data_IF_631823251427
#
_entry.id   IF_631823251427
#
_cell.length_a   1.000
_cell.length_b   1.000
_cell.length_c   1.000
_cell.angle_alpha   90.00
_cell.angle_beta   90.00
_cell.angle_gamma   90.00
#
_symmetry.space_group_name_H-M   'P 1'
#
loop_
_entity.id
_entity.type
_entity.pdbx_description
1 polymer ?
#
# COMPACT_ATOMS: atom_id res chain seq x y z
N UNK A 1 9.09 -15.19 -6.16
CA UNK A 1 9.69 -15.94 -6.70
C UNK A 1 8.79 -17.44 -7.21
N UNK A 2 7.95 -17.43 -8.62
CA UNK A 2 7.24 -18.34 -9.14
C UNK A 2 8.00 -19.77 -9.44
N UNK A 3 9.21 -20.06 -9.69
CA UNK A 3 10.27 -21.22 -9.98
C UNK A 3 9.76 -22.24 -8.30
N UNK A 4 9.65 -21.45 -7.31
CA UNK A 4 9.60 -22.58 -5.86
C UNK A 4 8.06 -23.23 -6.38
N UNK A 5 7.47 -22.78 -7.04
CA UNK A 5 5.97 -23.41 -7.05
C UNK A 5 6.20 -24.73 -8.16
N UNK A 6 6.65 -24.80 -9.04
CA UNK A 6 6.94 -26.15 -10.09
C UNK A 6 7.77 -27.31 -9.49
N UNK A 7 8.80 -26.63 -8.33
CA UNK A 7 9.60 -27.84 -7.91
C UNK A 7 8.71 -28.44 -6.19
N UNK A 8 8.06 -27.13 -5.86
CA UNK A 8 7.99 -27.80 -4.40
C UNK A 8 6.64 -27.21 -3.95
N UNK A 9 5.44 -26.76 -4.98
CA UNK A 9 4.74 -26.02 -4.69
C UNK A 9 4.19 -25.22 -3.76
N UNK A 10 4.80 -24.33 -3.75
CA UNK A 10 5.06 -23.01 -2.68
C UNK A 10 5.58 -21.86 -3.46
N UNK A 11 5.04 -20.74 -2.81
CA UNK A 11 5.18 -19.32 -3.73
C UNK A 11 6.48 -18.75 -2.21
N UNK A 12 7.65 -18.41 -3.12
CA UNK A 12 8.89 -17.49 -2.39
C UNK A 12 8.81 -16.09 -2.41
N UNK A 13 9.06 -15.33 -1.37
CA UNK A 13 8.47 -13.89 -1.49
C UNK A 13 9.96 -13.38 -1.64
N UNK A 14 10.70 -12.51 -2.26
CA UNK A 14 11.83 -12.16 -2.51
C UNK A 14 11.64 -10.43 -2.40
N UNK A 15 10.99 -9.86 -2.53
CA UNK A 15 10.70 -8.18 -2.50
C UNK A 15 11.25 -7.52 -0.96
N UNK A 16 10.90 -8.41 -0.20
CA UNK A 16 11.61 -8.35 1.52
C UNK A 16 13.06 -7.59 1.47
N UNK A 17 13.69 -6.62 2.54
CA UNK A 17 15.00 -6.24 2.52
C UNK A 17 14.93 -7.17 3.97
N UNK A 18 16.54 -8.03 4.46
CA UNK A 18 16.68 -8.29 5.59
C UNK A 18 16.12 -7.24 6.67
N UNK A 19 15.90 -7.95 7.74
CA UNK A 19 15.50 -7.00 9.06
C UNK A 19 15.57 -7.62 10.19
N UNK A 20 16.19 -7.05 11.36
CA UNK A 20 15.87 -7.88 12.58
C UNK A 20 14.87 -6.79 13.28
N UNK A 21 14.05 -5.69 13.00
CA UNK A 21 13.36 -5.28 13.82
C UNK A 21 11.72 -6.04 13.52
N UNK A 22 10.96 -6.51 14.91
CA UNK A 22 9.99 -7.21 14.90
C UNK A 22 8.45 -6.90 14.17
N UNK A 23 8.71 -5.40 14.54
CA UNK A 23 7.32 -4.51 13.42
C UNK A 23 7.71 -4.72 12.08
N UNK A 24 9.04 -4.92 11.43
CA UNK A 24 9.14 -4.76 9.82
C UNK A 24 8.89 -6.21 9.83
N UNK A 25 9.89 -7.16 10.31
CA UNK A 25 8.94 -8.56 10.18
C UNK A 25 7.53 -8.68 10.29
N UNK A 26 7.23 -8.15 11.18
CA UNK A 26 5.34 -8.51 11.29
C UNK A 26 4.39 -7.93 10.38
N UNK A 27 4.90 -6.83 9.60
CA UNK A 27 4.90 -5.78 8.52
C UNK A 27 4.82 -6.50 6.89
N UNK A 28 6.28 -7.19 7.25
CA UNK A 28 5.76 -7.98 5.95
C UNK A 28 5.67 -9.36 5.66
N UNK A 29 5.26 -9.95 6.87
CA UNK A 29 4.36 -11.50 7.06
C UNK A 29 3.24 -11.00 6.56
N UNK A 30 2.21 -9.74 7.38
CA UNK A 30 1.14 -9.29 7.39
C UNK A 30 0.76 -9.10 5.97
N UNK A 31 1.53 -8.72 5.14
CA UNK A 31 1.49 -8.27 3.35
C UNK A 31 1.70 -9.14 2.68
N UNK A 32 2.76 -10.41 3.04
CA UNK A 32 2.53 -11.36 2.31
C UNK A 32 1.37 -12.46 2.40
N UNK A 33 0.77 -12.19 3.57
CA UNK A 33 -0.54 -13.05 3.98
C UNK A 33 -1.70 -12.19 3.50
N UNK A 34 -1.81 -11.11 2.94
CA UNK A 34 -3.07 -10.68 2.83
C UNK A 34 -3.02 -10.32 1.01
N UNK A 35 -1.83 -10.46 0.89
CA UNK A 35 -1.67 -10.39 -1.24
C UNK A 35 -1.93 -11.96 -1.25
N UNK A 36 -1.52 -13.05 -0.43
CA UNK A 36 -1.92 -14.27 -1.25
C UNK A 36 -3.45 -14.34 -0.45
N UNK A 37 -4.25 -14.03 0.46
CA UNK A 37 -5.38 -14.18 0.59
C UNK A 37 -6.43 -13.55 -0.73
N UNK A 38 -5.65 -12.36 -0.85
CA UNK A 38 -6.47 -11.74 -1.86
C UNK A 38 -6.78 -12.70 -3.37
N UNK A 39 -5.54 -13.00 -3.23
CA UNK A 39 -5.07 -13.92 -4.80
C UNK A 39 -5.91 -15.45 -4.75
N UNK A 40 -6.13 -15.84 -3.53
CA UNK A 40 -7.22 -17.02 -3.54
C UNK A 40 -8.77 -16.66 -3.47
N UNK A 41 -8.89 -15.36 -3.22
CA UNK A 41 -10.33 -14.75 -3.19
C UNK A 41 -10.23 -14.44 -4.40
N UNK A 42 -9.68 -13.98 -5.23
CA UNK A 42 -9.93 -13.56 -6.96
C UNK A 42 -10.44 -14.75 -7.72
N UNK A 43 -11.24 -14.45 -8.27
CA UNK A 43 -11.90 -15.51 -9.53
C UNK A 43 -11.20 -15.44 -10.67
N UNK A 44 -10.47 -14.30 -11.09
CA UNK A 44 -9.87 -13.74 -12.07
C UNK A 44 -8.56 -13.19 -11.91
N UNK A 45 -7.55 -14.02 -13.62
CA UNK A 45 -6.35 -13.27 -13.27
C UNK A 45 -6.26 -11.86 -13.69
N UNK A 46 -5.33 -10.78 -13.14
CA UNK A 46 -5.11 -9.52 -13.32
C UNK A 46 -4.08 -9.49 -14.05
N UNK A 47 -3.39 -9.46 -15.20
CA UNK A 47 -2.36 -9.58 -15.85
C UNK A 47 -1.73 -7.50 -16.34
N UNK A 48 -3.03 -6.83 -15.56
CA UNK A 48 -2.38 -5.24 -16.09
C UNK A 48 -1.72 -4.91 -14.83
N UNK A 49 -0.70 -4.20 -15.28
CA UNK A 49 -0.01 -4.03 -14.07
C UNK A 49 -0.41 -2.14 -13.42
N UNK A 50 -0.90 -2.52 -12.49
CA UNK A 50 -1.28 -0.34 -11.93
C UNK A 50 -0.56 0.21 -11.44
N UNK A 51 -0.72 1.72 -12.68
CA UNK A 51 0.21 2.85 -12.54
C UNK A 51 0.14 3.67 -11.22
N UNK A 52 1.16 3.84 -10.64
CA UNK A 52 1.97 4.29 -9.57
C UNK A 52 2.05 5.57 -9.20
N UNK A 53 1.54 6.75 -10.40
CA UNK A 53 2.09 8.05 -10.71
C UNK A 53 3.03 8.86 -9.93
N UNK A 54 2.75 9.93 -9.31
CA UNK A 54 4.19 10.42 -8.55
C UNK A 54 3.69 10.72 -7.28
N UNK A 55 3.12 9.98 -6.82
CA UNK A 55 2.91 9.69 -5.28
C UNK A 55 2.85 8.56 -4.86
N UNK A 56 4.19 7.34 -4.72
CA UNK A 56 4.05 6.02 -5.08
C UNK A 56 3.27 5.92 -3.27
N UNK A 57 3.57 6.72 -2.43
CA UNK A 57 3.09 6.49 -0.89
C UNK A 57 1.65 6.60 -0.67
N UNK A 58 1.14 7.26 -1.60
CA UNK A 58 -0.32 7.32 -1.23
C UNK A 58 -0.88 6.26 -2.22
N UNK A 59 -0.60 5.54 -3.64
CA UNK A 59 -0.88 4.77 -4.32
C UNK A 59 -0.78 3.01 -3.40
N UNK A 60 0.26 3.07 -3.05
CA UNK A 60 0.52 1.86 -2.22
C UNK A 60 -0.02 1.82 -0.55
N UNK A 61 -0.91 2.73 -0.08
CA UNK A 61 -1.41 2.97 0.86
C UNK A 61 -3.09 2.42 0.60
N UNK A 62 -3.15 3.36 -0.63
CA UNK A 62 -4.82 2.97 -1.24
C UNK A 62 -4.85 1.41 -1.55
N UNK A 63 -3.63 1.00 -1.90
CA UNK A 63 -3.75 -0.41 -2.15
C UNK A 63 -3.68 -1.48 -0.69
N UNK A 64 -2.92 -1.51 0.31
CA UNK A 64 -2.86 -1.13 1.23
C UNK A 64 -4.23 -1.60 1.87
N UNK A 65 -4.98 -0.46 1.82
CA UNK A 65 -6.59 -0.77 2.34
C UNK A 65 -7.65 -1.27 1.35
N UNK A 66 -7.13 -1.68 0.23
CA UNK A 66 -8.28 -2.83 -0.40
C UNK A 66 -7.82 -4.04 -0.41
N UNK A 67 -6.52 -4.53 0.27
CA UNK A 67 -6.16 -5.71 0.47
C UNK A 67 -7.13 -5.92 2.05
N UNK A 68 -7.59 -4.68 2.72
CA UNK A 68 -8.53 -5.01 3.97
C UNK A 68 -7.76 -4.29 5.32
N UNK A 69 -6.11 -4.08 4.77
CA UNK A 69 -5.35 -3.97 6.05
C UNK A 69 -5.92 -2.53 6.69
N UNK A 70 -7.48 -2.04 6.88
CA UNK A 70 -8.36 -1.19 8.04
C UNK A 70 -7.77 -0.90 9.01
N UNK A 71 -7.85 0.36 9.58
CA UNK A 71 -8.06 0.33 11.37
C UNK A 71 -7.07 0.34 12.19
N UNK A 72 -7.18 0.85 13.43
CA UNK A 72 -5.76 1.19 14.25
C UNK A 72 -4.63 -0.08 14.63
N UNK A 73 -5.80 -1.60 14.08
CA UNK A 73 -4.91 -2.65 14.28
C UNK A 73 -4.04 -3.15 12.92
N UNK A 74 -4.04 -2.59 11.85
CA UNK A 74 -3.17 -2.46 11.05
C UNK A 74 -2.12 -1.00 10.89
N UNK A 75 -2.34 -0.13 11.33
CA UNK A 75 -1.51 1.15 11.82
C UNK A 75 -0.46 0.89 11.36
N UNK A 76 0.25 0.22 12.97
CA UNK A 76 1.93 -0.52 12.88
C UNK A 76 2.74 -0.59 11.35
N UNK A 77 1.10 -1.63 11.13
CA UNK A 77 1.65 -2.65 9.64
C UNK A 77 1.78 -1.42 8.56
N UNK A 78 0.97 -1.07 8.33
CA UNK A 78 0.95 0.38 6.93
C UNK A 78 2.14 1.26 7.21
N UNK A 79 2.05 1.70 9.07
CA UNK A 79 3.73 2.49 8.93
C UNK A 79 4.60 2.46 8.54
N UNK A 80 4.87 0.79 8.97
CA UNK A 80 6.24 0.26 8.67
C UNK A 80 6.45 -0.28 6.69
N UNK A 81 5.59 -0.25 6.50
CA UNK A 81 5.83 -0.54 5.02
C UNK A 81 5.87 0.57 3.91
N UNK A 82 5.24 1.61 4.66
CA UNK A 82 5.05 2.79 3.90
C UNK A 82 6.28 4.15 4.15
N UNK A 83 7.01 3.59 4.92
CA UNK A 83 7.88 4.84 5.32
C UNK A 83 9.14 5.14 4.64
N UNK A 84 9.41 3.60 3.31
CA UNK A 84 10.67 4.16 2.49
C UNK A 84 10.14 4.70 1.34
N UNK A 85 8.69 4.99 1.05
CA UNK A 85 8.00 5.64 -0.13
C UNK A 85 8.15 6.74 -0.12
N UNK A 86 8.64 7.56 -1.66
CA UNK A 86 8.42 8.86 -1.13
C UNK A 86 6.98 9.64 -1.45
N UNK A 87 6.71 10.93 -1.25
CA UNK A 87 5.15 11.24 -1.12
C UNK A 87 4.99 11.43 0.03
N UNK A 88 3.54 11.72 -0.06
CA UNK A 88 2.46 11.91 1.25
C UNK A 88 1.44 10.94 0.97
N UNK A 89 1.89 9.65 2.24
CA UNK A 89 0.25 8.75 2.05
C UNK A 89 -1.10 9.43 1.99
N UNK A 90 -0.98 10.38 2.80
CA UNK A 90 -2.54 10.40 2.94
C UNK A 90 -3.21 11.33 2.12
N UNK A 91 -2.31 12.27 1.14
CA UNK A 91 -2.81 13.16 0.23
C UNK A 91 -2.30 12.80 -1.33
N UNK A 92 -3.05 12.73 -2.14
CA UNK A 92 -2.92 12.52 -3.64
C UNK A 92 -1.91 13.35 -4.13
N UNK A 93 -2.44 15.17 -3.71
CA UNK A 93 -1.66 15.84 -4.03
C UNK A 93 -0.92 16.89 -2.75
N UNK A 94 0.43 17.39 -3.22
CA UNK A 94 0.20 18.49 -2.62
C UNK A 94 -0.66 18.68 -1.28
N UNK A 95 -0.62 18.66 0.00
CA UNK A 95 -1.07 19.20 1.14
C UNK A 95 -1.17 20.79 0.95
N UNK A 96 -0.12 21.62 0.50
CA UNK A 96 -0.17 23.20 0.26
C UNK A 96 -1.09 23.45 -1.18
N UNK A 97 -1.35 22.53 -2.10
CA UNK A 97 -1.94 23.10 -3.05
C UNK A 97 -3.51 22.57 -2.96
N UNK A 98 -3.73 21.72 -1.66
CA UNK A 98 -4.77 21.23 -1.52
C UNK A 98 -5.88 22.28 -0.56
N UNK A 99 -4.92 22.33 0.56
CA UNK A 99 -5.52 23.99 1.77
C UNK A 99 -5.43 25.25 0.52
N UNK A 100 -4.51 25.43 -0.39
CA UNK A 100 -4.93 26.53 -1.55
C UNK A 100 -6.20 26.48 -1.94
N UNK A 101 -6.39 25.27 -2.71
CA UNK A 101 -7.95 25.74 -3.48
C UNK A 101 -8.58 24.97 -2.74
N UNK A 102 -9.18 24.65 -1.28
CA UNK A 102 -10.16 24.89 -0.27
C UNK A 102 -9.95 26.16 -0.15
N UNK A 103 -9.00 26.91 0.23
CA UNK A 103 -9.32 28.72 0.49
C UNK A 103 -9.97 29.40 -0.45
N UNK A 104 -9.86 29.00 -1.95
CA UNK A 104 -10.54 29.70 -2.56
C UNK A 104 -11.99 29.23 -3.29
N UNK A 105 -12.27 28.34 -2.70
CA UNK A 105 -13.64 27.72 -3.01
C UNK A 105 -14.60 28.29 -1.69
N UNK A 106 -13.89 28.00 -0.48
CA UNK A 106 -14.40 28.45 0.68
C UNK A 106 -15.11 30.77 0.77
N UNK A 107 -14.10 30.90 0.10
CA UNK A 107 -14.21 32.24 -0.40
C UNK A 107 -15.42 32.66 -1.15
N UNK A 108 -15.90 31.39 -2.20
CA UNK A 108 -17.00 31.79 -3.39
C UNK A 108 -18.07 31.68 -2.86
N UNK A 109 -18.32 31.02 -1.65
CA UNK A 109 -19.92 30.62 -1.04
C UNK A 109 -19.78 31.82 -0.73
N UNK A 110 -19.03 32.58 0.42
CA UNK A 110 -19.70 33.69 1.44
C UNK A 110 -20.06 34.87 0.55
N UNK A 111 -20.49 34.90 -0.81
CA UNK A 111 -21.38 36.15 -1.08
C UNK A 111 -23.15 35.92 -1.88
#
# INVERSE_FOLDING_TARGET
NLHSVFYHGTVEWRCFESTLHAGEVRADITLALAVSAQAINLEKTVARKTPVGDNPAFAFRTFLLRLGLIGPEYKNVRMHLLKRLPGDPAWLRDRNQYESYQRRHTRGDAR
#
